data_IF_950163875083
#
_entry.id   IF_950163875083
#
_cell.length_a   1.000
_cell.length_b   1.000
_cell.length_c   1.000
_cell.angle_alpha   90.00
_cell.angle_beta   90.00
_cell.angle_gamma   90.00
#
_symmetry.space_group_name_H-M   'P 1'
#
loop_
_entity.id
_entity.type
_entity.pdbx_description
1 polymer ?
#
# COMPACT_ATOMS: atom_id res chain seq x y z
N UNK A 1 -1.28 5.60 18.03
CA UNK A 1 0.04 5.40 18.35
C UNK A 1 1.17 5.25 16.67
N UNK A 2 2.16 5.92 17.09
CA UNK A 2 2.99 6.46 15.44
C UNK A 2 3.14 5.18 15.34
N UNK A 3 3.49 4.58 13.95
CA UNK A 3 4.32 3.50 13.56
C UNK A 3 5.46 3.56 13.11
N UNK A 4 6.45 3.33 13.76
CA UNK A 4 7.82 3.71 12.98
C UNK A 4 7.88 3.30 11.94
N UNK A 5 7.92 2.18 11.32
CA UNK A 5 7.66 1.93 9.76
C UNK A 5 6.79 2.90 8.89
N UNK A 6 5.86 3.37 9.33
CA UNK A 6 4.70 4.64 8.44
C UNK A 6 6.02 5.74 8.24
N UNK A 7 6.51 6.02 9.60
CA UNK A 7 7.18 7.24 9.47
C UNK A 7 8.51 7.12 8.88
N UNK A 8 9.05 5.82 9.24
CA UNK A 8 10.32 5.97 7.79
C UNK A 8 10.18 5.49 6.30
N UNK A 9 9.05 4.87 5.73
CA UNK A 9 8.45 5.16 4.24
C UNK A 9 7.45 6.17 4.17
N UNK A 10 7.24 6.68 5.42
CA UNK A 10 7.18 8.24 4.58
C UNK A 10 7.78 9.34 4.12
N UNK A 11 8.97 8.95 3.76
CA UNK A 11 9.83 9.66 3.12
C UNK A 11 11.06 8.14 1.83
N UNK A 12 10.85 7.55 2.00
CA UNK A 12 11.52 6.63 1.58
C UNK A 12 10.50 4.95 0.75
N UNK A 13 10.53 5.36 -0.74
CA UNK A 13 9.58 4.29 -0.98
C UNK A 13 9.90 2.79 -0.80
N UNK A 14 11.43 2.49 -0.89
CA UNK A 14 11.65 1.24 -0.70
C UNK A 14 11.98 0.54 0.57
N UNK A 15 11.10 1.57 1.70
CA UNK A 15 11.47 1.22 2.90
C UNK A 15 10.91 -0.15 3.43
N UNK A 16 11.52 -1.56 3.80
CA UNK A 16 11.41 -2.67 3.75
C UNK A 16 10.68 -2.96 5.31
N UNK A 17 10.55 -2.66 6.08
CA UNK A 17 9.95 -2.60 7.19
C UNK A 17 8.31 -2.48 7.19
N UNK A 18 7.56 -3.12 8.14
CA UNK A 18 6.15 -3.13 7.98
C UNK A 18 5.70 -3.52 9.75
N UNK A 19 4.82 -2.92 10.09
CA UNK A 19 4.41 -3.38 11.21
C UNK A 19 2.49 -4.11 11.19
N UNK A 20 3.03 -5.31 11.87
CA UNK A 20 1.85 -6.42 12.06
C UNK A 20 0.80 -5.60 12.58
N UNK A 21 -0.63 -5.62 11.65
CA UNK A 21 -1.61 -4.81 12.09
C UNK A 21 -1.71 -3.29 12.05
N UNK A 22 -0.85 -2.92 11.84
CA UNK A 22 -0.84 -1.37 11.19
C UNK A 22 -1.57 -1.22 9.88
N UNK A 23 -2.69 -0.67 10.22
CA UNK A 23 -3.03 -0.33 8.70
C UNK A 23 -2.90 0.08 7.96
N UNK A 24 -1.96 1.08 7.95
CA UNK A 24 -1.59 1.90 6.89
C UNK A 24 -0.07 0.97 6.41
N UNK A 25 0.42 0.41 7.23
CA UNK A 25 1.36 -0.94 6.78
C UNK A 25 0.81 -2.27 5.81
N UNK A 26 -0.27 -2.23 6.13
CA UNK A 26 -0.64 -2.99 5.53
C UNK A 26 -1.45 -2.96 4.07
N UNK A 27 -1.97 -1.50 3.87
CA UNK A 27 -2.63 -1.02 2.70
C UNK A 27 -1.16 -1.35 2.17
N UNK A 28 0.14 -0.46 2.45
CA UNK A 28 1.35 -0.27 1.57
C UNK A 28 1.60 -1.26 1.15
N UNK A 29 1.56 -2.43 2.11
CA UNK A 29 1.97 -3.84 2.33
C UNK A 29 1.10 -4.47 1.01
N UNK A 30 -0.41 -3.84 0.25
CA UNK A 30 -0.67 -4.86 -0.73
C UNK A 30 -0.40 -3.70 -1.81
N UNK A 31 -0.18 -2.39 -1.70
CA UNK A 31 -0.11 -1.27 -2.72
C UNK A 31 1.06 -1.41 -3.32
N UNK A 32 1.90 -2.06 -2.99
CA UNK A 32 3.20 -2.82 -3.75
C UNK A 32 3.51 -4.35 -4.15
N UNK A 33 2.28 -4.81 -3.81
CA UNK A 33 2.16 -6.15 -3.94
C UNK A 33 1.30 -6.81 -5.18
N UNK A 34 2.04 -8.17 -5.62
CA UNK A 34 1.56 -8.37 -7.26
C UNK A 34 -0.61 -8.30 -7.60
N UNK A 35 -1.26 -8.77 -6.41
CA UNK A 35 -2.66 -8.63 -6.50
C UNK A 35 -3.07 -7.04 -7.01
N UNK A 36 -2.47 -6.25 -6.17
CA UNK A 36 -3.18 -4.95 -6.46
C UNK A 36 -2.79 -4.16 -8.00
N UNK A 37 -1.34 -4.60 -8.19
CA UNK A 37 -0.76 -4.14 -9.63
C UNK A 37 -1.65 -4.55 -10.60
N UNK A 38 -2.00 -6.07 -10.48
CA UNK A 38 -2.37 -6.64 -11.59
C UNK A 38 -4.05 -6.32 -11.80
N UNK A 39 -4.82 -5.69 -10.37
CA UNK A 39 -5.82 -5.14 -10.96
C UNK A 39 -5.90 -3.82 -11.54
N UNK A 40 -4.82 -3.11 -11.47
CA UNK A 40 -4.71 -1.82 -11.79
C UNK A 40 -3.88 -1.84 -13.42
N UNK A 41 -3.32 -3.39 -13.67
CA UNK A 41 -3.03 -3.56 -15.27
C UNK A 41 -4.28 -3.83 -15.75
N UNK A 42 -5.50 -4.63 -15.45
CA UNK A 42 -6.39 -4.80 -16.38
C UNK A 42 -7.42 -3.91 -16.06
N UNK A 43 -7.74 -3.06 -14.96
CA UNK A 43 -8.67 -1.91 -14.84
C UNK A 43 -9.61 -2.39 -14.05
N UNK A 44 -9.74 -3.68 -13.39
CA UNK A 44 -10.85 -4.08 -12.68
C UNK A 44 -10.55 -4.76 -11.68
N UNK A 45 -11.31 -4.90 -10.19
CA UNK A 45 -11.18 -5.42 -9.17
C UNK A 45 -11.15 -6.85 -9.33
N UNK A 46 -9.94 -7.29 -9.38
CA UNK A 46 -9.34 -8.72 -9.71
C UNK A 46 -10.17 -9.37 -8.29
N UNK A 47 -10.72 -10.92 -7.66
CA UNK A 47 -10.83 -11.33 -6.75
C UNK A 47 -9.87 -11.81 -5.89
N UNK A 48 -8.76 -12.09 -5.89
CA UNK A 48 -7.17 -12.19 -4.99
C UNK A 48 -7.28 -11.05 -4.68
N UNK A 49 -7.41 -9.35 -5.18
CA UNK A 49 -7.22 -8.74 -4.71
C UNK A 49 -8.47 -7.84 -3.51
N UNK A 50 -9.24 -8.23 -4.05
CA UNK A 50 -10.76 -7.86 -3.07
C UNK A 50 -10.33 -9.22 -1.95
N UNK A 51 -10.14 -10.51 -2.49
CA UNK A 51 -9.87 -11.49 -0.61
C UNK A 51 -8.55 -10.67 -0.61
N UNK A 52 -7.53 -10.48 -0.51
CA UNK A 52 -6.76 -9.60 0.30
C UNK A 52 -7.43 -8.41 0.90
N UNK A 53 -8.14 -7.65 0.71
CA UNK A 53 -8.42 -6.64 0.94
C UNK A 53 -9.64 -7.04 2.15
N UNK A 54 -10.70 -8.49 2.09
CA UNK A 54 -11.58 -8.47 2.95
C UNK A 54 -10.63 -9.64 4.17
N UNK A 55 -9.57 -10.13 4.14
CA UNK A 55 -8.78 -10.51 5.17
C UNK A 55 -8.11 -9.44 5.77
N UNK A 56 -8.24 -8.05 5.89
CA UNK A 56 -7.87 -7.51 6.54
C UNK A 56 -9.00 -6.35 7.00
N UNK A 57 -9.57 -6.03 6.41
CA UNK A 57 -11.07 -4.89 6.62
C UNK A 57 -11.79 -5.77 6.32
N UNK A 58 -12.36 -6.64 6.17
CA UNK A 58 -13.74 -7.94 6.08
C UNK A 58 -15.04 -6.95 5.67
N UNK A 59 -15.75 -6.55 6.03
CA UNK A 59 -17.13 -6.04 5.63
C UNK A 59 -16.58 -4.34 4.71
N UNK A 60 -15.85 -3.75 5.55
CA UNK A 60 -15.24 -2.35 5.06
C UNK A 60 -13.77 -2.52 3.94
N UNK A 61 -14.07 -3.55 3.18
CA UNK A 61 -12.89 -3.76 1.94
C UNK A 61 -13.19 -2.86 0.91
N UNK A 62 -13.59 -1.86 1.09
CA UNK A 62 -14.14 -0.71 0.20
C UNK A 62 -13.33 0.52 0.65
N UNK A 63 -12.89 0.69 2.11
CA UNK A 63 -12.03 1.39 2.82
C UNK A 63 -10.78 1.07 2.82
N UNK A 64 -10.82 -0.36 2.74
CA UNK A 64 -9.50 -0.68 2.77
C UNK A 64 -8.81 -0.97 0.90
N UNK A 65 -9.75 -0.64 0.00
CA UNK A 65 -9.43 -0.10 -1.23
C UNK A 65 -8.95 0.97 -1.80
N UNK A 66 -9.73 2.41 -0.93
CA UNK A 66 -9.44 3.67 -0.66
C UNK A 66 -8.15 3.95 0.06
N UNK A 67 -7.78 3.43 0.94
CA UNK A 67 -6.51 3.45 1.63
C UNK A 67 -5.30 2.69 0.94
N UNK A 68 -5.21 1.82 0.09
CA UNK A 68 -4.18 0.62 -1.26
C UNK A 68 -4.02 1.99 -1.96
N UNK A 69 -5.02 2.62 -2.70
CA UNK A 69 -5.27 3.10 -3.36
C UNK A 69 -4.38 4.98 -3.07
N UNK A 70 -4.69 5.16 -2.12
CA UNK A 70 -3.96 6.49 -1.32
C UNK A 70 -2.19 5.99 -1.07
N UNK A 71 -1.98 4.99 -0.63
CA UNK A 71 -0.30 4.29 -0.27
C UNK A 71 0.20 4.16 -1.36
N UNK A 72 -0.81 4.07 -2.85
CA UNK A 72 0.39 3.93 -3.94
C UNK A 72 0.28 4.57 -4.59
N UNK A 73 -0.71 6.08 -4.37
CA UNK A 73 -0.32 7.32 -5.31
C UNK A 73 0.75 7.45 -4.19
N UNK A 74 0.99 7.64 -2.79
CA UNK A 74 2.21 7.81 -2.23
C UNK A 74 3.11 7.45 -3.01
N UNK A 75 3.56 6.63 -2.76
CA UNK A 75 4.59 5.35 -3.66
C UNK A 75 5.28 6.08 -5.01
N UNK A 76 4.14 6.48 -5.63
CA UNK A 76 4.49 6.55 -6.78
C UNK A 76 4.94 8.16 -6.85
N UNK A 77 4.46 9.27 -6.06
CA UNK A 77 4.90 10.29 -5.81
C UNK A 77 6.54 10.32 -5.27
N UNK A 78 6.74 9.42 -4.41
CA UNK A 78 8.20 8.75 -3.51
C UNK A 78 8.99 8.81 -4.44
N UNK A 79 8.91 7.50 -5.69
CA UNK A 79 9.43 7.27 -6.53
C UNK A 79 9.96 7.96 -7.99
N UNK A 80 8.79 8.87 -7.63
CA UNK A 80 9.22 10.43 -9.12
C UNK A 80 9.90 11.09 -8.53
N UNK A 81 9.80 11.59 -7.53
CA UNK A 81 10.22 12.47 -6.38
C UNK A 81 12.16 12.88 -7.17
N UNK A 82 12.46 13.70 -7.10
CA UNK A 82 13.88 13.59 -7.86
C UNK A 82 14.96 13.25 -6.08
N UNK A 83 14.51 12.96 -5.02
CA UNK A 83 15.23 12.60 -3.86
C UNK A 83 15.03 11.16 -3.52
N UNK A 84 14.16 10.36 -4.58
CA UNK A 84 13.96 9.34 -4.40
C UNK A 84 14.98 8.17 -4.92
N UNK A 85 15.90 8.73 -5.23
CA UNK A 85 16.89 8.23 -6.14
C UNK A 85 18.63 8.00 -5.80
N UNK A 86 18.25 8.84 -4.04
CA UNK A 86 19.76 9.09 -3.64
C UNK A 86 20.18 8.55 -2.33
N UNK A 87 19.02 7.23 -1.84
CA UNK A 87 19.30 6.76 -0.26
C UNK A 87 19.06 5.30 -0.88
#
# INVERSE_FOLDING_TARGET
MKCPNCDKAAVRADWPGYTANCRECLARGIANGPEYWRSRQDGTLRDEYKAALRTIWGEDWKGGHEAVKSAAARLDQLRTSPQGALL
#
